data_IF_227405528768
#
_entry.id   IF_227405528768
#
_cell.length_a   1.000
_cell.length_b   1.000
_cell.length_c   1.000
_cell.angle_alpha   90.00
_cell.angle_beta   90.00
_cell.angle_gamma   90.00
#
_symmetry.space_group_name_H-M   'P 1'
#
loop_
_entity.id
_entity.type
_entity.pdbx_description
1 polymer ?
#
# COMPACT_ATOMS: atom_id res chain seq x y z
N UNK A 1 26.93 -52.54 -10.54
CA UNK A 1 27.42 -51.80 -9.28
C UNK A 1 26.76 -50.36 -9.57
N UNK A 2 26.15 -50.17 -8.58
CA UNK A 2 24.77 -48.73 -8.00
C UNK A 2 25.73 -47.56 -8.56
N UNK A 3 24.45 -46.39 -9.03
CA UNK A 3 24.55 -44.87 -8.60
C UNK A 3 24.72 -43.94 -9.62
N UNK A 4 23.92 -43.33 -8.93
CA UNK A 4 22.87 -42.05 -8.24
C UNK A 4 22.07 -41.25 -9.02
N UNK A 5 20.90 -41.41 -9.15
CA UNK A 5 19.42 -40.66 -9.96
C UNK A 5 19.82 -39.27 -9.26
N UNK A 6 19.99 -38.25 -10.29
CA UNK A 6 20.05 -37.03 -9.75
C UNK A 6 18.77 -36.41 -9.96
N UNK A 7 17.93 -36.10 -9.52
CA UNK A 7 16.44 -35.54 -9.88
C UNK A 7 16.51 -33.73 -9.54
N UNK A 8 17.06 -33.18 -10.69
CA UNK A 8 17.22 -31.93 -10.15
C UNK A 8 16.33 -31.26 -9.95
N UNK A 9 15.70 -30.59 -8.69
CA UNK A 9 14.54 -30.05 -8.07
C UNK A 9 14.38 -28.93 -8.48
N UNK A 10 14.38 -28.36 -9.89
CA UNK A 10 13.95 -26.56 -9.87
C UNK A 10 13.04 -26.36 -9.37
N UNK A 11 13.95 -25.58 -7.85
CA UNK A 11 12.98 -24.59 -7.19
C UNK A 11 12.43 -23.86 -8.23
N UNK A 12 10.82 -23.84 -8.63
CA UNK A 12 10.05 -22.97 -8.84
C UNK A 12 9.64 -22.17 -7.91
N UNK A 13 10.86 -20.60 -7.71
CA UNK A 13 9.95 -19.47 -7.27
C UNK A 13 9.34 -19.23 -8.03
N UNK A 14 7.71 -19.57 -7.51
CA UNK A 14 6.45 -18.94 -7.74
C UNK A 14 6.69 -17.60 -7.83
N UNK A 15 7.31 -16.40 -8.53
CA UNK A 15 7.04 -15.03 -8.55
C UNK A 15 4.99 -14.78 -9.03
N UNK A 16 4.37 -14.82 -7.94
CA UNK A 16 3.31 -14.52 -7.86
C UNK A 16 3.35 -12.95 -8.67
N UNK A 17 2.93 -12.98 -9.81
CA UNK A 17 3.39 -11.69 -10.49
C UNK A 17 2.04 -10.95 -9.81
N UNK A 18 2.34 -9.99 -9.03
CA UNK A 18 0.77 -9.20 -8.00
C UNK A 18 0.48 -8.30 -9.14
N UNK A 19 0.17 -8.79 -10.30
CA UNK A 19 -0.45 -7.73 -11.47
C UNK A 19 -1.98 -7.95 -10.95
N UNK A 20 -2.06 -7.41 -9.65
CA UNK A 20 -3.66 -6.77 -10.06
C UNK A 20 -4.34 -6.10 -10.86
N UNK A 21 -5.30 -6.76 -11.76
CA UNK A 21 -5.99 -6.97 -12.92
C UNK A 21 -6.41 -4.97 -12.73
N UNK A 22 -5.41 -4.53 -13.44
CA UNK A 22 -6.02 -3.22 -13.76
C UNK A 22 -7.07 -3.04 -15.02
N UNK A 23 -8.05 -3.55 -14.80
CA UNK A 23 -9.72 -3.48 -16.03
C UNK A 23 -10.81 -2.84 -14.87
N UNK A 24 -10.75 -1.80 -15.69
CA UNK A 24 -12.07 -1.53 -16.14
C UNK A 24 -13.00 -0.36 -14.36
N UNK A 25 -12.43 0.76 -14.35
CA UNK A 25 -13.52 2.05 -14.40
C UNK A 25 -13.64 3.02 -12.95
N UNK A 26 -14.23 4.06 -13.07
CA UNK A 26 -13.51 4.99 -12.25
C UNK A 26 -13.88 4.77 -10.78
N UNK A 27 -12.75 5.00 -9.88
CA UNK A 27 -12.80 5.31 -8.48
C UNK A 27 -12.61 4.06 -7.79
N UNK A 28 -12.07 2.91 -8.32
CA UNK A 28 -11.40 2.14 -7.67
C UNK A 28 -9.89 1.37 -7.79
N UNK A 29 -9.45 2.19 -7.29
CA UNK A 29 -7.66 2.39 -7.06
C UNK A 29 -7.08 2.58 -5.83
N UNK A 30 -6.02 1.61 -5.98
CA UNK A 30 -5.83 1.07 -4.39
C UNK A 30 -4.31 1.58 -3.88
N UNK A 31 -3.99 2.25 -2.73
CA UNK A 31 -2.58 2.72 -2.82
C UNK A 31 -1.84 1.77 -1.29
N UNK A 32 -0.62 1.32 -2.01
CA UNK A 32 0.05 0.70 -0.63
C UNK A 32 0.52 1.46 0.33
N UNK A 33 0.66 1.01 1.43
CA UNK A 33 1.49 1.88 2.56
C UNK A 33 1.63 0.84 3.41
N UNK A 34 2.79 0.93 3.77
CA UNK A 34 3.93 1.15 3.00
C UNK A 34 4.23 0.54 1.82
N UNK A 35 5.05 1.27 0.87
CA UNK A 35 5.67 0.70 -0.43
C UNK A 35 5.55 -0.90 -0.50
N UNK A 36 5.57 -1.29 -1.79
CA UNK A 36 6.23 -2.88 -1.45
C UNK A 36 7.43 -3.15 -1.60
N UNK A 37 7.98 -2.14 -2.00
CA UNK A 37 9.40 -2.09 -1.97
C UNK A 37 10.33 -2.02 -0.52
N UNK A 38 8.97 -1.71 0.25
CA UNK A 38 9.78 -1.39 1.88
C UNK A 38 8.86 -2.35 2.94
N UNK A 39 9.00 -3.29 2.65
CA UNK A 39 8.83 -4.55 3.02
C UNK A 39 8.82 -4.43 4.63
N UNK A 40 8.21 -4.76 5.72
CA UNK A 40 8.23 -4.85 7.39
C UNK A 40 8.75 -4.04 8.04
N UNK A 41 8.23 -2.32 7.27
CA UNK A 41 8.21 -0.90 7.76
C UNK A 41 6.81 -0.69 8.34
N UNK A 42 6.79 -0.09 9.29
CA UNK A 42 5.40 0.96 9.81
C UNK A 42 5.82 2.30 9.52
N UNK A 43 4.23 2.95 9.62
CA UNK A 43 4.13 4.20 9.36
C UNK A 43 3.96 4.65 10.96
N UNK A 44 5.06 6.40 10.74
CA UNK A 44 5.40 6.98 12.38
C UNK A 44 3.82 7.88 11.82
N UNK A 45 3.35 8.59 12.82
CA UNK A 45 2.10 9.50 12.86
C UNK A 45 2.56 10.62 12.02
N UNK A 46 3.50 11.33 11.46
CA UNK A 46 3.97 12.18 10.69
C UNK A 46 4.19 11.59 9.39
N UNK A 47 3.66 9.89 9.06
CA UNK A 47 3.56 9.61 7.56
C UNK A 47 4.99 9.15 6.82
N UNK A 48 6.22 9.03 8.08
CA UNK A 48 7.83 8.64 7.80
C UNK A 48 7.68 7.09 7.76
N UNK A 49 8.30 6.37 7.09
CA UNK A 49 8.35 5.05 7.16
C UNK A 49 9.43 4.50 7.85
N UNK A 50 9.25 3.90 9.34
CA UNK A 50 10.33 3.45 10.51
C UNK A 50 10.15 2.14 10.09
N UNK A 51 11.25 1.22 11.20
CA UNK A 51 11.40 0.22 11.24
C UNK A 51 10.14 -0.38 12.66
N UNK A 52 9.57 -1.73 12.50
CA UNK A 52 8.79 -1.75 13.46
C UNK A 52 8.84 -1.59 15.16
N UNK A 53 7.32 -1.18 15.89
CA UNK A 53 7.89 -1.20 16.89
C UNK A 53 8.97 0.41 17.31
N UNK A 54 9.04 1.42 16.48
CA UNK A 54 9.14 2.97 16.89
C UNK A 54 7.82 3.63 17.65
N UNK A 55 8.30 4.28 18.67
CA UNK A 55 7.04 4.97 19.25
C UNK A 55 6.04 5.51 18.12
N UNK A 56 5.01 5.90 18.72
CA UNK A 56 3.88 6.48 17.53
C UNK A 56 3.75 5.81 16.31
N UNK A 57 4.33 4.53 15.87
CA UNK A 57 4.31 4.13 14.59
C UNK A 57 2.98 3.26 14.76
N UNK A 58 2.74 2.92 13.28
CA UNK A 58 1.97 1.46 13.08
C UNK A 58 1.94 1.26 12.15
N UNK A 59 1.46 -0.47 12.70
CA UNK A 59 1.70 -1.42 11.34
C UNK A 59 0.86 -1.67 10.13
N UNK A 60 1.53 -1.72 8.94
CA UNK A 60 0.98 -1.32 7.73
C UNK A 60 -0.57 -2.11 7.87
N UNK A 61 -1.35 -1.72 6.95
CA UNK A 61 -2.44 -2.44 6.53
C UNK A 61 -2.14 -4.02 5.80
N UNK A 62 -3.43 -5.05 6.18
CA UNK A 62 -2.95 -5.83 5.72
C UNK A 62 -3.68 -5.58 4.25
N UNK A 63 -4.26 -4.94 3.65
CA UNK A 63 -4.27 -4.66 2.01
C UNK A 63 -4.30 -3.71 1.94
N UNK A 64 -3.83 -3.07 0.30
CA UNK A 64 -3.80 -1.75 -0.12
C UNK A 64 -4.92 -0.93 0.60
N UNK A 65 -4.58 0.55 0.51
CA UNK A 65 -5.79 1.29 0.98
C UNK A 65 -6.75 1.59 -0.32
N UNK A 66 -8.24 1.50 -0.28
CA UNK A 66 -8.74 1.77 -1.29
C UNK A 66 -8.90 3.40 -1.61
N UNK A 67 -8.58 3.55 -3.10
CA UNK A 67 -8.67 5.02 -3.13
C UNK A 67 -9.95 6.23 -2.49
N UNK A 68 -11.09 5.26 -2.42
CA UNK A 68 -12.18 5.98 -1.99
C UNK A 68 -12.07 6.48 -0.47
N UNK A 69 -11.43 5.36 0.18
CA UNK A 69 -11.33 5.30 1.64
C UNK A 69 -10.51 6.47 1.84
N UNK A 70 -9.40 6.43 1.04
CA UNK A 70 -8.56 7.74 1.26
C UNK A 70 -9.11 8.75 1.03
N UNK A 71 -9.65 9.37 -0.48
CA UNK A 71 -10.21 10.09 -0.81
C UNK A 71 -11.21 10.82 0.38
N UNK A 72 -12.08 9.75 0.52
CA UNK A 72 -13.11 10.37 1.86
C UNK A 72 -12.37 11.18 3.28
N UNK A 73 -11.18 10.20 3.50
CA UNK A 73 -10.31 10.84 4.79
C UNK A 73 -9.63 12.20 4.04
N UNK A 74 -9.38 12.01 2.95
CA UNK A 74 -8.23 13.26 2.90
C UNK A 74 -9.58 14.45 2.25
N UNK A 75 -10.71 14.79 1.90
CA UNK A 75 -11.40 15.20 2.08
C UNK A 75 -12.61 15.21 2.93
N UNK A 76 -13.00 15.00 3.87
CA UNK A 76 -14.27 14.71 4.95
C UNK A 76 -13.54 15.08 6.08
N UNK A 77 -11.96 13.97 6.26
CA UNK A 77 -11.33 13.82 7.69
C UNK A 77 -11.98 12.50 8.36
N UNK A 78 -12.83 11.59 7.04
CA UNK A 78 -13.55 10.39 7.69
C UNK A 78 -11.77 9.38 8.07
N UNK A 79 -12.27 8.34 9.19
CA UNK A 79 -11.08 7.22 9.56
C UNK A 79 -11.67 5.98 8.42
N UNK A 80 -10.41 5.39 7.89
CA UNK A 80 -10.89 4.15 7.45
C UNK A 80 -11.40 3.31 8.32
N UNK A 81 -12.24 2.68 7.34
CA UNK A 81 -12.93 1.18 7.97
C UNK A 81 -12.19 0.32 8.53
N UNK A 82 -12.38 0.17 10.13
CA UNK A 82 -11.57 -0.48 10.99
C UNK A 82 -10.59 -0.16 11.91
N UNK A 83 -9.98 1.18 11.05
CA UNK A 83 -8.86 1.88 11.64
C UNK A 83 -9.69 3.38 12.74
N UNK A 84 -8.75 3.41 13.59
CA UNK A 84 -8.49 4.93 14.51
C UNK A 84 -8.17 5.66 14.01
N UNK A 85 -8.54 7.03 14.45
CA UNK A 85 -8.17 8.46 13.86
C UNK A 85 -6.41 8.64 14.16
N UNK A 86 -6.02 7.95 14.79
CA UNK A 86 -4.55 8.44 15.10
C UNK A 86 -3.46 7.61 13.85
N UNK A 87 -4.16 6.32 13.54
CA UNK A 87 -3.45 5.55 12.46
C UNK A 87 -4.16 5.76 10.88
N UNK A 88 -5.19 6.18 11.38
CA UNK A 88 -5.95 6.92 9.78
C UNK A 88 -5.09 8.36 9.33
N UNK A 89 -4.54 8.48 9.94
CA UNK A 89 -4.06 10.68 10.16
C UNK A 89 -2.67 10.04 10.02
N UNK A 90 -1.99 8.92 10.25
CA UNK A 90 -0.27 8.41 10.12
C UNK A 90 -0.24 8.17 8.56
N UNK A 91 -1.69 7.56 8.09
CA UNK A 91 -1.55 7.00 7.12
C UNK A 91 -1.43 7.91 5.69
N UNK A 92 -2.44 8.54 6.01
CA UNK A 92 -2.60 10.21 5.22
C UNK A 92 -1.38 11.00 5.14
N UNK A 93 -1.41 11.47 6.04
CA UNK A 93 0.51 11.46 6.27
C UNK A 93 1.66 11.09 5.19
N UNK A 94 1.75 9.57 5.32
CA UNK A 94 2.48 9.05 4.20
C UNK A 94 1.78 9.20 2.95
N UNK A 95 0.57 9.16 2.74
CA UNK A 95 -0.19 9.46 1.11
C UNK A 95 -0.02 10.91 0.74
N UNK A 96 0.03 11.94 1.47
CA UNK A 96 0.53 13.03 0.76
C UNK A 96 1.82 13.68 0.86
N UNK A 97 2.79 12.98 1.46
CA UNK A 97 3.93 12.59 0.93
C UNK A 97 4.79 11.73 -0.20
N UNK A 98 3.37 11.03 -0.73
CA UNK A 98 4.00 10.12 -2.51
C UNK A 98 4.47 10.97 -3.47
N UNK A 99 5.74 11.14 -3.70
CA UNK A 99 5.94 11.46 -4.91
C UNK A 99 6.24 10.96 -6.11
N UNK A 100 6.14 11.39 -7.12
CA UNK A 100 5.69 10.77 -8.92
C UNK A 100 6.55 9.61 -8.79
N UNK A 101 6.13 8.48 -9.62
CA UNK A 101 7.20 7.33 -9.40
C UNK A 101 6.75 6.10 -8.24
N UNK A 102 6.14 6.68 -7.59
CA UNK A 102 6.11 6.05 -6.15
C UNK A 102 4.23 4.86 -6.20
N UNK A 103 4.35 3.98 -6.28
CA UNK A 103 3.29 3.23 -6.31
C UNK A 103 2.40 3.93 -5.49
N UNK A 104 0.83 3.76 -5.59
CA UNK A 104 0.14 4.52 -5.24
C UNK A 104 -0.27 6.25 -5.77
N UNK A 105 1.01 6.56 -5.91
CA UNK A 105 0.80 8.21 -6.61
C UNK A 105 0.53 8.62 -7.54
N UNK A 106 -0.38 7.70 -8.65
CA UNK A 106 -1.21 7.67 -9.66
C UNK A 106 -2.77 7.93 -9.26
N UNK A 107 -3.04 7.03 -8.11
CA UNK A 107 -4.13 7.17 -7.63
C UNK A 107 -4.84 8.43 -6.58
N UNK A 108 -3.59 8.18 -6.17
CA UNK A 108 -3.77 9.82 -4.75
C UNK A 108 -3.96 10.61 -5.61
N UNK A 109 -2.93 11.00 -6.58
CA UNK A 109 -3.22 12.52 -7.76
C UNK A 109 -4.18 12.36 -8.71
N UNK A 110 -5.21 11.09 -8.85
CA UNK A 110 -6.79 11.62 -9.37
C UNK A 110 -7.64 11.84 -8.75
N UNK A 111 -7.07 11.06 -7.30
CA UNK A 111 -7.82 11.53 -6.22
C UNK A 111 -7.73 13.15 -5.68
N UNK A 112 -7.15 13.89 -6.20
CA UNK A 112 -7.00 15.34 -6.13
C UNK A 112 -7.34 15.92 -7.26
N UNK A 113 -7.43 15.40 -8.47
CA UNK A 113 -7.79 16.31 -9.77
C UNK A 113 -9.69 16.20 -9.11
N UNK A 114 -9.71 17.23 -9.09
CA UNK A 114 -11.37 17.91 -8.95
C UNK A 114 -12.08 17.10 -10.46
N UNK A 115 -12.73 16.07 -9.77
CA UNK A 115 -13.74 15.22 -10.87
C UNK A 115 -14.30 16.60 -11.60
N UNK A 116 -14.19 16.51 -12.91
CA UNK A 116 -14.57 17.69 -13.74
C UNK A 116 -16.24 17.12 -14.07
N UNK A 117 -16.82 17.61 -13.03
CA UNK A 117 -18.46 17.06 -13.01
C UNK A 117 -19.03 18.54 -14.02
#
# INVERSE_FOLDING_TARGET
MLRIGALGAAAVVTVRPGIAQAATSALTCSIPVPQSTQPNKWIKNNGDVVNPNTGNSFAPPTAPLKGEDVKNSLKYGTNYPGYNSQKTSAYNNYIKKLTMGKQGYTCYASLQSPSRQ
#
